data_IF_453446720853
#
_entry.id   IF_453446720853
#
_cell.length_a   1.000
_cell.length_b   1.000
_cell.length_c   1.000
_cell.angle_alpha   90.00
_cell.angle_beta   90.00
_cell.angle_gamma   90.00
#
_symmetry.space_group_name_H-M   'P 1'
#
loop_
_entity.id
_entity.type
_entity.pdbx_description
1 polymer ?
#
# COMPACT_ATOMS: atom_id res chain seq x y z
N UNK A 1 3.67 30.55 39.86
CA UNK A 1 2.16 30.30 39.55
C UNK A 1 2.95 30.66 37.70
N UNK A 2 2.84 29.58 37.48
CA UNK A 2 3.01 29.46 35.93
C UNK A 2 1.62 28.39 35.32
N UNK A 3 1.25 29.87 34.75
CA UNK A 3 0.31 29.30 33.84
C UNK A 3 0.49 28.13 32.66
N UNK A 4 -0.41 27.18 32.28
CA UNK A 4 -0.14 26.41 31.70
C UNK A 4 -0.61 27.35 30.07
N UNK A 5 0.53 27.58 29.16
CA UNK A 5 -0.02 28.08 28.14
C UNK A 5 -0.25 27.26 27.04
N UNK A 6 -1.09 26.73 27.32
CA UNK A 6 -1.76 25.42 26.10
C UNK A 6 -2.72 25.27 26.12
N UNK A 7 -3.93 26.16 26.93
CA UNK A 7 -5.31 26.14 26.80
C UNK A 7 -6.17 27.12 25.80
N UNK A 8 -5.52 27.18 24.49
CA UNK A 8 -6.11 28.07 23.73
C UNK A 8 -7.42 27.88 23.67
N UNK A 9 -8.48 28.84 24.43
CA UNK A 9 -10.10 29.31 24.57
C UNK A 9 -11.00 28.94 23.42
N UNK A 10 -10.02 28.04 22.53
CA UNK A 10 -11.05 27.92 21.20
C UNK A 10 -11.30 26.54 20.94
N UNK A 11 -12.65 26.21 21.43
CA UNK A 11 -13.66 24.64 20.58
C UNK A 11 -13.31 23.56 20.99
N UNK A 12 -13.27 23.29 22.54
CA UNK A 12 -13.56 22.27 23.37
C UNK A 12 -14.63 21.39 22.82
N UNK A 13 -15.15 21.60 21.81
CA UNK A 13 -16.28 20.48 20.72
C UNK A 13 -15.91 19.25 20.47
N UNK A 14 -16.13 18.24 20.73
CA UNK A 14 -16.18 17.02 19.58
C UNK A 14 -16.12 17.63 18.42
N UNK A 15 -15.11 16.97 18.03
CA UNK A 15 -15.29 16.92 16.23
C UNK A 15 -15.13 16.24 15.26
N UNK A 16 -16.51 15.97 14.66
CA UNK A 16 -17.20 14.68 14.20
C UNK A 16 -15.95 14.16 12.89
N UNK A 17 -15.53 13.05 12.82
CA UNK A 17 -15.19 12.32 11.57
C UNK A 17 -15.65 12.71 10.32
N UNK A 18 -15.95 13.77 9.58
CA UNK A 18 -16.10 13.98 8.18
C UNK A 18 -15.86 12.82 6.96
N UNK A 19 -15.68 11.84 7.39
CA UNK A 19 -15.18 10.95 6.18
C UNK A 19 -16.60 9.84 5.85
N UNK A 20 -17.66 9.99 6.42
CA UNK A 20 -19.16 8.77 6.11
C UNK A 20 -19.36 9.64 4.96
N UNK A 21 -19.37 10.20 4.34
CA UNK A 21 -19.73 10.75 2.99
C UNK A 21 -18.82 10.75 1.82
N UNK A 22 -17.30 10.38 2.34
CA UNK A 22 -16.18 9.72 0.96
C UNK A 22 -16.70 8.47 0.80
N UNK A 23 -16.90 7.57 2.05
CA UNK A 23 -16.95 6.10 1.37
C UNK A 23 -18.23 6.08 0.66
N UNK A 24 -19.57 6.60 1.48
CA UNK A 24 -20.86 6.66 0.55
C UNK A 24 -20.58 6.95 -0.91
N UNK A 25 -19.96 7.95 -1.15
CA UNK A 25 -19.61 8.42 -2.36
C UNK A 25 -18.82 7.07 -3.23
N UNK A 26 -17.79 6.68 -2.49
CA UNK A 26 -16.82 6.09 -3.18
C UNK A 26 -17.48 4.44 -3.61
N UNK A 27 -18.56 4.19 -2.69
CA UNK A 27 -19.13 2.49 -2.82
C UNK A 27 -20.34 3.49 -3.85
N UNK A 28 -21.19 4.07 -3.78
CA UNK A 28 -21.78 4.72 -4.93
C UNK A 28 -21.45 4.98 -6.54
N UNK A 29 -20.07 5.25 -6.58
CA UNK A 29 -19.08 5.67 -7.47
C UNK A 29 -19.01 3.73 -8.03
N UNK A 30 -18.53 2.90 -6.99
CA UNK A 30 -18.44 1.50 -7.56
C UNK A 30 -19.88 0.86 -7.96
N UNK A 31 -21.08 1.22 -7.32
CA UNK A 31 -22.57 0.65 -7.81
C UNK A 31 -22.47 1.12 -8.97
N UNK A 32 -22.50 2.52 -9.72
CA UNK A 32 -22.72 3.22 -10.30
C UNK A 32 -22.65 2.44 -11.58
N UNK A 33 -20.70 1.84 -11.99
CA UNK A 33 -19.96 1.24 -12.60
C UNK A 33 -20.41 -0.21 -12.80
N UNK A 34 -20.40 -1.05 -11.66
CA UNK A 34 -21.42 -2.33 -12.04
C UNK A 34 -22.65 -2.28 -12.48
N UNK A 35 -23.32 -1.23 -11.99
CA UNK A 35 -25.01 -0.92 -12.96
C UNK A 35 -24.95 -0.88 -14.54
N UNK A 36 -23.61 0.12 -14.80
CA UNK A 36 -23.39 -0.13 -16.14
C UNK A 36 -23.06 -0.70 -17.03
N UNK A 37 -21.87 -1.92 -16.12
CA UNK A 37 -21.69 -2.94 -16.57
C UNK A 37 -22.95 -3.83 -17.29
N UNK A 38 -23.85 -4.16 -15.95
CA UNK A 38 -25.08 -5.06 -16.10
C UNK A 38 -25.83 -4.08 -17.28
N UNK A 39 -25.91 -2.77 -17.57
CA UNK A 39 -27.07 -2.27 -18.40
C UNK A 39 -26.23 -2.66 -19.66
N UNK A 40 -24.96 -2.18 -19.62
CA UNK A 40 -24.03 -2.71 -21.40
C UNK A 40 -24.32 -4.20 -21.76
N UNK A 41 -23.87 -5.04 -20.74
CA UNK A 41 -24.46 -6.20 -21.28
C UNK A 41 -25.71 -7.08 -21.42
N UNK A 42 -26.99 -6.17 -20.77
CA UNK A 42 -28.27 -6.34 -21.36
C UNK A 42 -28.62 -5.26 -22.73
N UNK A 43 -28.05 -4.36 -22.54
CA UNK A 43 -28.86 -3.83 -23.89
C UNK A 43 -27.96 -3.41 -24.89
N UNK A 44 -26.58 -3.77 -24.97
CA UNK A 44 -25.55 -4.02 -25.70
C UNK A 44 -25.77 -4.63 -26.99
N UNK A 45 -26.22 -4.44 -28.43
CA UNK A 45 -26.18 -4.71 -29.59
C UNK A 45 -24.95 -5.79 -30.07
N UNK A 46 -25.12 -7.18 -30.29
CA UNK A 46 -24.26 -8.33 -30.48
C UNK A 46 -22.87 -7.73 -31.26
N UNK A 47 -23.22 -7.13 -32.03
CA UNK A 47 -21.91 -6.58 -33.14
C UNK A 47 -20.79 -5.61 -32.21
N UNK A 48 -21.22 -5.03 -31.94
CA UNK A 48 -20.56 -3.92 -30.90
C UNK A 48 -20.13 -4.20 -29.41
N UNK A 49 -20.37 -5.45 -28.79
CA UNK A 49 -20.14 -5.89 -27.52
C UNK A 49 -18.74 -5.69 -27.17
N UNK A 50 -17.50 -5.93 -28.15
CA UNK A 50 -15.97 -5.39 -27.71
C UNK A 50 -15.94 -3.99 -27.33
N UNK A 51 -16.66 -2.73 -27.93
CA UNK A 51 -16.72 -1.71 -27.60
C UNK A 51 -17.11 -1.57 -26.16
N UNK A 52 -18.07 -1.93 -25.68
CA UNK A 52 -18.46 -2.10 -23.98
C UNK A 52 -18.00 -2.71 -23.26
N UNK A 53 -16.93 -3.90 -23.31
CA UNK A 53 -16.20 -4.08 -23.00
C UNK A 53 -14.87 -3.25 -22.74
N UNK A 54 -14.38 -2.20 -23.84
CA UNK A 54 -13.19 -1.51 -23.93
C UNK A 54 -13.81 -0.69 -22.54
N UNK A 55 -14.80 0.23 -22.81
CA UNK A 55 -15.39 1.30 -21.83
C UNK A 55 -14.95 1.05 -20.83
N UNK A 56 -15.94 -0.51 -20.16
CA UNK A 56 -15.69 -0.94 -18.97
C UNK A 56 -14.50 -1.37 -18.61
N UNK A 57 -13.29 -1.62 -19.02
CA UNK A 57 -12.08 -1.58 -19.00
C UNK A 57 -11.59 0.13 -18.34
N UNK A 58 -11.83 1.29 -19.11
CA UNK A 58 -11.46 2.74 -18.96
C UNK A 58 -12.22 2.73 -17.59
N UNK A 59 -13.35 2.46 -17.53
CA UNK A 59 -14.11 3.15 -16.38
C UNK A 59 -13.56 2.51 -15.25
N UNK A 60 -12.69 1.57 -15.01
CA UNK A 60 -12.08 0.09 -14.43
C UNK A 60 -10.62 1.11 -13.85
N UNK A 61 -10.32 1.68 -14.81
CA UNK A 61 -9.39 2.81 -14.54
C UNK A 61 -9.24 3.60 -13.85
N UNK A 62 -10.09 4.41 -14.21
CA UNK A 62 -10.62 5.50 -13.84
C UNK A 62 -10.98 5.61 -12.52
N UNK A 63 -11.81 4.66 -12.05
CA UNK A 63 -12.00 3.61 -10.73
C UNK A 63 -11.11 3.90 -9.37
N UNK A 64 -9.95 3.33 -10.70
CA UNK A 64 -8.71 2.91 -9.77
C UNK A 64 -8.10 4.22 -9.24
N UNK A 65 -8.07 4.85 -10.10
CA UNK A 65 -7.24 6.34 -9.81
C UNK A 65 -8.36 7.28 -9.24
N UNK A 66 -9.56 6.97 -9.40
CA UNK A 66 -10.50 7.74 -7.60
C UNK A 66 -10.61 6.99 -6.61
N UNK A 67 -10.21 6.19 -6.18
CA UNK A 67 -9.75 5.26 -5.63
C UNK A 67 -8.34 5.69 -4.55
N UNK A 68 -7.38 5.86 -5.23
CA UNK A 68 -5.98 6.57 -4.94
C UNK A 68 -6.42 7.74 -4.34
N UNK A 69 -7.02 8.58 -5.06
CA UNK A 69 -7.47 9.97 -4.80
C UNK A 69 -8.35 9.93 -3.32
N UNK A 70 -9.10 9.24 -3.06
CA UNK A 70 -10.22 8.69 -2.01
C UNK A 70 -9.52 8.02 -0.85
N UNK A 71 -8.33 7.67 -0.86
CA UNK A 71 -7.32 6.85 -0.02
C UNK A 71 -6.48 7.57 0.39
N UNK A 72 -5.92 8.90 -0.64
CA UNK A 72 -5.40 10.13 0.03
C UNK A 72 -6.01 11.18 0.95
N UNK A 73 -7.06 11.50 0.62
CA UNK A 73 -8.23 12.31 1.37
C UNK A 73 -8.44 11.83 2.97
N UNK A 74 -8.43 10.48 2.90
CA UNK A 74 -9.04 9.71 3.43
C UNK A 74 -7.85 9.70 4.70
N UNK A 75 -7.03 9.48 3.94
CA UNK A 75 -5.74 9.00 5.72
C UNK A 75 -5.40 10.50 4.95
N UNK A 76 -5.30 11.94 5.19
CA UNK A 76 -5.48 13.10 5.40
C UNK A 76 -6.32 13.48 6.48
N UNK A 77 -7.46 13.02 6.62
CA UNK A 77 -8.48 13.30 7.16
C UNK A 77 -8.05 12.55 8.77
N UNK A 78 -7.94 11.15 8.72
CA UNK A 78 -7.47 10.16 9.77
C UNK A 78 -5.74 10.96 10.62
N UNK A 79 -5.33 11.27 10.00
CA UNK A 79 -4.07 12.58 10.52
C UNK A 79 -4.54 13.23 10.95
N UNK A 80 -5.66 13.95 10.75
CA UNK A 80 -6.05 15.26 11.56
C UNK A 80 -6.42 14.82 12.75
N UNK A 81 -7.57 13.99 12.72
CA UNK A 81 -8.05 12.87 13.92
C UNK A 81 -6.84 12.96 14.60
N UNK A 82 -5.93 11.85 14.26
CA UNK A 82 -5.03 11.60 15.33
C UNK A 82 -4.35 12.59 15.72
N UNK A 83 -3.42 14.03 15.36
CA UNK A 83 -3.64 15.16 15.56
C UNK A 83 -4.48 15.92 16.87
N UNK A 84 -5.65 15.24 16.89
CA UNK A 84 -6.84 15.93 17.95
C UNK A 84 -6.97 15.58 19.00
N UNK A 85 -6.18 14.35 19.28
CA UNK A 85 -5.84 13.43 20.73
C UNK A 85 -7.25 12.06 20.41
N UNK A 86 -7.48 11.97 19.38
CA UNK A 86 -8.17 10.58 19.25
C UNK A 86 -7.44 9.28 18.71
N UNK A 87 -6.39 8.99 19.50
CA UNK A 87 -5.53 7.98 18.76
C UNK A 87 -6.12 6.37 19.10
N UNK A 88 -6.86 6.03 19.88
CA UNK A 88 -7.30 4.71 19.90
C UNK A 88 -8.46 3.99 19.02
N UNK A 89 -9.49 5.33 18.42
CA UNK A 89 -9.98 4.86 17.68
C UNK A 89 -9.17 4.70 16.57
N UNK A 90 -8.53 5.63 16.22
CA UNK A 90 -7.60 6.12 14.93
C UNK A 90 -7.11 4.67 14.86
N UNK A 91 -6.22 3.96 15.69
CA UNK A 91 -5.51 3.03 15.56
C UNK A 91 -6.60 1.44 15.05
N UNK A 92 -7.66 1.63 15.87
CA UNK A 92 -8.78 0.43 15.47
C UNK A 92 -9.23 0.63 14.12
N UNK A 93 -8.87 1.79 13.55
CA UNK A 93 -9.46 2.10 11.94
C UNK A 93 -8.08 2.27 11.01
N UNK A 94 -7.12 2.38 11.23
CA UNK A 94 -6.16 1.93 10.90
C UNK A 94 -5.78 1.41 9.95
N UNK A 95 -6.08 0.21 10.42
CA UNK A 95 -5.71 -0.94 9.01
C UNK A 95 -7.36 -0.80 8.07
N UNK A 96 -8.19 -0.30 8.78
CA UNK A 96 -9.33 -0.52 7.79
C UNK A 96 -9.28 0.25 6.63
N UNK A 97 -9.14 1.49 6.58
CA UNK A 97 -8.99 2.96 6.01
C UNK A 97 -8.25 2.45 4.75
N UNK A 98 -7.28 1.57 5.03
CA UNK A 98 -6.44 1.45 3.47
C UNK A 98 -7.00 0.25 2.76
N UNK A 99 -7.64 -0.72 3.20
CA UNK A 99 -8.21 -2.20 2.21
C UNK A 99 -8.98 -1.68 0.91
N UNK A 100 -9.72 -0.47 0.75
CA UNK A 100 -9.98 -0.55 -0.43
C UNK A 100 -9.35 -0.07 -1.46
N UNK A 101 -8.46 0.43 -1.39
CA UNK A 101 -7.50 0.52 -2.10
C UNK A 101 -6.33 -0.99 -2.53
N UNK A 102 -6.36 -1.38 -1.80
CA UNK A 102 -5.71 -2.95 -1.75
C UNK A 102 -6.68 -3.40 -2.32
N UNK A 103 -7.79 -3.67 -2.31
CA UNK A 103 -8.73 -4.33 -2.87
C UNK A 103 -9.28 -3.80 -4.56
N UNK A 104 -9.14 -2.37 -4.91
CA UNK A 104 -9.60 -2.38 -5.92
C UNK A 104 -8.58 -2.85 -7.13
N UNK A 105 -7.19 -2.66 -6.34
CA UNK A 105 -6.30 -2.90 -7.24
C UNK A 105 -5.41 -4.21 -7.02
N UNK A 106 -5.97 -5.29 -5.95
CA UNK A 106 -5.69 -6.66 -6.34
C UNK A 106 -6.68 -7.16 -7.20
N UNK A 107 -8.51 -6.54 -7.43
CA UNK A 107 -9.11 -7.15 -8.52
C UNK A 107 -8.65 -6.94 -9.58
N UNK A 108 -7.76 -5.42 -10.06
CA UNK A 108 -7.49 -5.28 -11.65
C UNK A 108 -6.21 -6.16 -11.87
N UNK A 109 -5.41 -6.72 -10.84
CA UNK A 109 -4.74 -7.69 -10.97
C UNK A 109 -5.08 -9.22 -11.50
N UNK A 110 -6.46 -9.55 -10.97
CA UNK A 110 -7.61 -10.58 -10.92
C UNK A 110 -7.97 -10.79 -12.84
N UNK A 111 -8.56 -8.96 -12.59
CA UNK A 111 -9.11 -9.17 -14.07
C UNK A 111 -8.33 -9.24 -15.39
N UNK A 112 -6.70 -8.46 -15.14
CA UNK A 112 -5.33 -8.84 -16.03
C UNK A 112 -5.20 -10.49 -16.13
N UNK A 113 -4.98 -11.12 -14.71
CA UNK A 113 -5.00 -12.63 -15.10
C UNK A 113 -6.08 -13.33 -16.12
N UNK A 114 -7.17 -12.76 -15.48
CA UNK A 114 -8.26 -13.58 -16.36
C UNK A 114 -8.64 -13.20 -17.55
N UNK A 115 -8.26 -11.82 -17.97
CA UNK A 115 -8.19 -11.59 -19.58
C UNK A 115 -7.06 -12.45 -20.16
N UNK A 116 -5.98 -12.45 -19.54
CA UNK A 116 -4.72 -12.86 -19.81
C UNK A 116 -4.87 -14.78 -20.20
N UNK A 117 -5.81 -15.36 -19.50
CA UNK A 117 -6.37 -16.60 -19.93
C UNK A 117 -7.40 -16.99 -20.88
N UNK A 118 -8.29 -16.19 -20.74
CA UNK A 118 -9.27 -15.82 -21.87
C UNK A 118 -8.25 -15.94 -23.08
N UNK A 119 -7.26 -14.49 -23.41
CA UNK A 119 -6.93 -14.76 -24.51
C UNK A 119 -6.18 -15.97 -24.74
N UNK A 120 -5.81 -16.74 -23.92
CA UNK A 120 -4.74 -17.64 -24.23
C UNK A 120 -5.68 -18.94 -24.71
N UNK A 121 -6.89 -19.46 -23.68
CA UNK A 121 -8.29 -19.98 -24.43
C UNK A 121 -8.76 -19.94 -25.89
N UNK A 122 -8.76 -18.74 -26.10
CA UNK A 122 -9.73 -18.37 -27.45
C UNK A 122 -8.60 -17.99 -28.83
N UNK A 123 -7.49 -17.73 -28.35
CA UNK A 123 -6.58 -17.78 -29.74
C UNK A 123 -6.73 -16.66 -30.41
N UNK A 124 -6.50 -16.27 -31.55
CA UNK A 124 -6.99 -15.34 -32.79
C UNK A 124 -8.07 -14.67 -32.85
N UNK A 125 -8.86 -15.94 -32.45
CA UNK A 125 -10.52 -16.02 -32.63
C UNK A 125 -11.20 -15.25 -31.47
N UNK A 126 -10.74 -14.51 -30.93
CA UNK A 126 -10.79 -13.86 -29.86
C UNK A 126 -12.02 -12.52 -30.28
N UNK A 127 -11.86 -12.15 -31.31
CA UNK A 127 -13.12 -11.01 -32.01
C UNK A 127 -14.04 -11.80 -32.31
N UNK A 128 -14.16 -12.45 -32.77
CA UNK A 128 -15.79 -13.29 -33.27
C UNK A 128 -16.30 -13.94 -32.12
N UNK A 129 -15.20 -14.80 -31.07
CA UNK A 129 -15.64 -14.96 -29.50
C UNK A 129 -15.90 -14.21 -28.87
N UNK A 130 -15.95 -12.94 -28.92
CA UNK A 130 -16.25 -12.01 -28.20
C UNK A 130 -17.36 -11.10 -28.80
N UNK A 131 -18.16 -11.67 -30.11
CA UNK A 131 -19.43 -11.70 -30.69
C UNK A 131 -19.78 -12.59 -30.26
N UNK A 132 -19.61 -13.85 -30.39
CA UNK A 132 -20.01 -15.17 -30.36
C UNK A 132 -21.05 -14.62 -28.95
N UNK A 133 -22.49 -14.84 -28.99
CA UNK A 133 -23.88 -15.12 -27.49
C UNK A 133 -23.76 -15.86 -26.91
N UNK A 134 -23.27 -15.97 -25.13
CA UNK A 134 -23.37 -16.83 -24.47
C UNK A 134 -22.72 -16.31 -23.16
N UNK A 135 -22.95 -17.13 -21.99
CA UNK A 135 -22.36 -16.85 -21.02
C UNK A 135 -20.87 -16.51 -20.66
N UNK A 136 -19.82 -16.79 -21.91
CA UNK A 136 -18.91 -16.37 -21.69
C UNK A 136 -18.45 -15.45 -22.61
N UNK A 137 -19.37 -14.41 -22.49
CA UNK A 137 -18.81 -13.18 -23.28
C UNK A 137 -18.40 -12.33 -22.51
N UNK A 138 -17.12 -11.36 -23.11
CA UNK A 138 -15.90 -10.69 -22.25
C UNK A 138 -16.83 -9.77 -21.31
N UNK A 139 -17.57 -9.02 -22.00
CA UNK A 139 -18.86 -8.08 -21.28
C UNK A 139 -19.51 -8.75 -19.66
N UNK A 140 -20.11 -10.14 -20.00
CA UNK A 140 -20.53 -10.39 -19.12
C UNK A 140 -19.75 -10.54 -17.60
N UNK A 141 -18.84 -11.81 -17.94
CA UNK A 141 -17.44 -11.67 -17.09
C UNK A 141 -17.00 -10.48 -16.12
N UNK A 142 -16.81 -9.63 -17.02
CA UNK A 142 -16.38 -8.19 -16.13
C UNK A 142 -17.11 -7.33 -15.42
N UNK A 143 -18.30 -7.85 -15.82
CA UNK A 143 -19.28 -6.76 -15.20
C UNK A 143 -19.90 -8.07 -14.08
N UNK A 144 -19.83 -9.03 -14.26
CA UNK A 144 -20.35 -9.92 -12.92
C UNK A 144 -19.13 -10.15 -11.89
N UNK A 145 -17.77 -9.67 -12.67
CA UNK A 145 -16.78 -9.85 -11.12
C UNK A 145 -16.86 -8.22 -10.64
N UNK A 146 -16.91 -7.28 -11.64
CA UNK A 146 -17.27 -5.76 -11.04
C UNK A 146 -18.32 -5.96 -10.08
N UNK A 147 -19.44 -6.31 -10.17
CA UNK A 147 -20.80 -6.80 -9.30
C UNK A 147 -19.84 -7.54 -7.86
N UNK A 148 -19.06 -8.78 -8.11
CA UNK A 148 -18.88 -9.23 -6.89
C UNK A 148 -17.76 -8.56 -6.30
N UNK A 149 -16.83 -7.35 -7.02
CA UNK A 149 -15.69 -6.47 -6.57
C UNK A 149 -17.10 -5.43 -5.30
N UNK A 150 -18.06 -4.81 -6.00
CA UNK A 150 -18.94 -3.87 -5.54
C UNK A 150 -19.78 -4.61 -3.53
N UNK A 151 -19.46 -5.81 -4.45
CA UNK A 151 -20.30 -6.35 -2.96
C UNK A 151 -19.35 -6.33 -1.67
N UNK A 152 -17.91 -7.10 -2.05
CA UNK A 152 -16.81 -6.93 -0.98
C UNK A 152 -16.97 -5.36 -0.76
N UNK A 153 -16.83 -4.75 -1.61
CA UNK A 153 -16.70 -3.39 -1.11
C UNK A 153 -17.60 -2.91 -0.32
N UNK A 154 -18.89 -3.31 -0.33
CA UNK A 154 -20.58 -2.87 0.49
C UNK A 154 -20.11 -3.36 1.79
N UNK A 155 -18.93 -4.47 1.92
CA UNK A 155 -19.67 -5.01 2.68
C UNK A 155 -17.99 -4.21 3.45
N UNK A 156 -16.96 -4.23 3.37
CA UNK A 156 -16.01 -3.62 4.00
C UNK A 156 -16.28 -1.93 3.69
N UNK A 157 -16.62 -1.09 3.17
CA UNK A 157 -16.81 0.31 3.61
C UNK A 157 -18.11 0.40 4.45
N UNK A 158 -18.80 -0.37 3.95
CA UNK A 158 -19.98 -0.72 4.83
C UNK A 158 -19.87 -0.73 6.96
N UNK A 159 -18.89 -1.77 6.98
CA UNK A 159 -18.35 -1.81 8.43
C UNK A 159 -17.52 -0.70 8.72
N UNK A 160 -16.86 0.10 8.11
CA UNK A 160 -16.19 1.63 8.05
C UNK A 160 -17.17 2.06 8.75
N UNK A 161 -18.10 2.49 8.12
CA UNK A 161 -18.89 3.54 7.36
C UNK A 161 -19.93 3.47 9.10
N UNK A 162 -20.25 2.11 9.56
CA UNK A 162 -20.70 1.88 10.58
C UNK A 162 -19.94 1.80 12.43
N UNK A 163 -18.34 1.93 11.94
CA UNK A 163 -17.90 1.91 13.10
C UNK A 163 -17.71 3.92 13.15
N UNK A 164 -17.13 4.32 12.25
CA UNK A 164 -17.51 5.88 12.33
C UNK A 164 -18.75 6.47 12.74
N UNK A 165 -19.95 5.69 12.16
CA UNK A 165 -20.88 6.45 12.90
C UNK A 165 -21.37 6.32 14.67
N UNK A 166 -20.87 5.22 14.63
CA UNK A 166 -20.69 5.10 16.04
C UNK A 166 -19.92 5.58 16.86
N UNK A 167 -18.96 6.13 16.45
CA UNK A 167 -18.19 7.06 17.26
C UNK A 167 -18.44 8.43 17.44
N UNK A 168 -18.78 9.23 16.00
CA UNK A 168 -19.52 10.18 15.97
C UNK A 168 -20.88 10.17 16.74
N UNK A 169 -21.57 9.38 17.26
CA UNK A 169 -22.62 9.10 17.42
C UNK A 169 -22.19 9.20 19.17
N UNK A 170 -21.12 8.63 19.73
CA UNK A 170 -21.01 8.61 20.80
C UNK A 170 -19.93 9.69 21.74
N UNK A 171 -19.64 10.55 20.77
CA UNK A 171 -19.12 11.88 20.94
C UNK A 171 -17.83 11.69 22.11
N UNK A 172 -17.11 11.33 22.24
CA UNK A 172 -16.28 10.47 22.89
C UNK A 172 -15.27 11.57 23.20
N UNK A 173 -14.70 12.06 24.23
CA UNK A 173 -14.07 12.93 24.24
C UNK A 173 -11.95 12.70 24.05
N UNK A 174 -11.93 13.40 23.60
CA UNK A 174 -10.19 12.89 23.03
C UNK A 174 -9.54 12.02 24.36
N UNK A 175 -8.33 11.18 24.07
CA UNK A 175 -8.07 9.90 24.77
C UNK A 175 -7.40 10.48 26.24
N UNK A 176 -6.59 11.54 25.92
CA UNK A 176 -6.04 12.28 27.24
C UNK A 176 -6.77 12.56 28.87
N UNK A 177 -7.95 12.98 28.27
CA UNK A 177 -9.43 13.53 29.22
C UNK A 177 -10.16 12.14 29.52
N UNK A 178 -10.07 10.82 28.70
CA UNK A 178 -11.06 9.45 29.21
C UNK A 178 -9.55 9.15 30.21
N UNK A 179 -8.60 9.12 30.62
CA UNK A 179 -7.59 8.32 31.59
C UNK A 179 -7.90 8.73 33.02
N UNK A 180 -8.15 10.58 32.77
CA UNK A 180 -8.04 10.99 33.84
C UNK A 180 -9.46 10.55 35.25
N UNK A 181 -10.07 9.95 34.38
CA UNK A 181 -11.31 9.46 35.32
C UNK A 181 -11.26 8.21 36.06
N UNK A 182 -10.47 7.61 35.72
CA UNK A 182 -9.32 6.61 36.35
C UNK A 182 -8.42 6.51 37.76
N UNK A 183 -7.79 7.68 37.34
CA UNK A 183 -6.67 7.74 38.31
C UNK A 183 -6.68 8.69 39.58
N UNK A 184 -7.76 8.67 40.12
CA UNK A 184 -7.89 9.46 41.54
C UNK A 184 -7.67 8.25 42.57
N UNK A 185 -6.19 8.04 42.58
CA UNK A 185 -5.60 7.56 44.21
C UNK A 185 -4.45 6.98 43.82
N UNK A 186 -3.14 7.71 43.98
CA UNK A 186 -1.73 6.67 43.85
C UNK A 186 -0.44 7.41 43.55
N UNK A 187 -0.68 8.53 44.76
CA UNK A 187 0.56 9.29 44.63
C UNK A 187 1.61 8.39 45.77
N UNK A 188 2.74 8.26 44.80
CA UNK A 188 3.75 8.50 45.61
C UNK A 188 4.35 7.66 46.70
N UNK A 189 5.12 6.54 46.62
CA UNK A 189 5.99 5.56 47.43
C UNK A 189 7.12 5.42 47.10
N UNK A 190 7.79 6.77 47.92
CA UNK A 190 9.40 6.31 48.15
C UNK A 190 10.16 6.23 49.80
N UNK A 191 10.46 5.23 50.14
CA UNK A 191 11.05 5.15 51.37
C UNK A 191 12.57 4.24 51.44
N UNK A 192 13.28 5.01 51.66
CA UNK A 192 14.61 4.73 51.91
C UNK A 192 15.28 3.80 52.59
N UNK A 193 16.35 2.89 52.65
CA UNK A 193 18.03 3.03 53.24
C UNK A 193 18.39 1.65 52.70
N UNK A 194 19.74 2.05 52.65
CA UNK A 194 21.23 1.44 52.08
C UNK A 194 21.92 1.96 51.31
N UNK A 195 23.05 2.50 52.15
CA UNK A 195 23.67 3.54 50.68
C UNK A 195 24.76 3.50 50.76
N UNK A 196 25.65 2.08 50.21
CA UNK A 196 26.23 2.26 49.59
C UNK A 196 26.66 0.99 48.67
N UNK A 197 26.32 -0.30 48.86
CA UNK A 197 25.77 -1.13 48.16
C UNK A 197 24.52 -1.05 46.86
N UNK A 198 23.65 -0.95 47.55
CA UNK A 198 22.05 -0.29 47.00
C UNK A 198 22.74 1.02 45.72
N UNK A 199 23.85 1.83 45.89
CA UNK A 199 24.32 2.29 44.99
C UNK A 199 25.10 2.31 43.56
N UNK A 200 25.89 1.31 44.21
CA UNK A 200 27.13 0.73 43.13
C UNK A 200 25.98 -0.47 42.75
N UNK A 201 24.91 -1.40 43.09
CA UNK A 201 24.10 -2.21 42.00
C UNK A 201 23.18 -1.39 41.63
N UNK A 202 22.70 -0.29 41.75
CA UNK A 202 21.64 0.95 41.20
C UNK A 202 22.34 1.38 39.83
N UNK A 203 23.81 2.14 39.91
CA UNK A 203 24.66 1.83 38.93
C UNK A 203 25.07 1.08 37.80
N UNK A 204 25.09 -0.40 38.66
CA UNK A 204 25.30 -1.22 37.31
C UNK A 204 23.78 -1.81 37.05
N UNK A 205 22.70 -1.84 37.47
CA UNK A 205 21.93 -2.16 36.96
C UNK A 205 21.34 -0.85 35.89
N UNK A 206 22.03 0.34 36.21
CA UNK A 206 21.25 1.08 35.24
C UNK A 206 22.29 1.23 33.99
N UNK A 207 23.70 1.12 34.33
CA UNK A 207 24.80 0.26 33.25
C UNK A 207 24.11 -1.01 32.89
N UNK A 208 23.37 -1.68 33.03
CA UNK A 208 23.10 -3.39 32.09
C UNK A 208 21.61 -2.68 31.46
N UNK A 209 20.67 -1.68 31.73
CA UNK A 209 19.75 -1.49 31.38
C UNK A 209 20.15 -0.69 30.14
N UNK A 210 21.03 0.81 30.31
CA UNK A 210 21.75 1.07 28.97
C UNK A 210 22.48 -0.09 28.28
N UNK A 211 23.41 -0.28 28.64
CA UNK A 211 23.58 -1.64 27.39
C UNK A 211 22.69 -2.75 27.14
N UNK A 212 21.36 -3.04 27.56
CA UNK A 212 20.34 -4.02 27.00
C UNK A 212 19.55 -2.76 26.03
N UNK A 213 19.06 -1.99 26.48
CA UNK A 213 18.34 -0.96 25.25
C UNK A 213 19.49 -0.57 24.04
N UNK A 214 20.99 -0.25 24.33
CA UNK A 214 21.45 0.00 23.67
C UNK A 214 21.94 -1.62 22.83
N UNK A 215 22.08 -2.55 22.95
CA UNK A 215 21.76 -3.71 22.39
C UNK A 215 20.53 -3.81 21.78
N UNK A 216 18.92 -3.36 21.55
CA UNK A 216 18.29 -3.77 21.50
C UNK A 216 17.92 -2.68 20.46
N UNK A 217 18.24 -1.27 20.66
CA UNK A 217 18.89 -0.49 19.35
C UNK A 217 19.30 -0.49 18.62
N UNK A 218 20.63 -1.18 18.79
CA UNK A 218 21.27 -1.37 17.57
C UNK A 218 20.76 -2.57 16.69
N UNK A 219 19.93 -3.65 17.59
CA UNK A 219 19.76 -4.96 16.61
C UNK A 219 18.11 -4.74 15.81
N UNK A 220 17.49 -3.80 16.40
CA UNK A 220 16.69 -3.05 15.59
C UNK A 220 17.05 -2.03 14.71
N UNK A 221 18.11 -1.36 14.86
CA UNK A 221 18.60 -0.69 13.23
C UNK A 221 19.22 -1.81 12.46
N UNK A 222 19.70 -2.52 12.61
CA UNK A 222 20.16 -3.79 12.02
C UNK A 222 19.22 -4.36 11.03
N UNK A 223 18.01 -4.65 11.92
CA UNK A 223 16.93 -5.18 11.91
C UNK A 223 16.13 -4.01 10.69
N UNK A 224 16.14 -2.97 10.42
CA UNK A 224 15.47 -2.36 9.69
C UNK A 224 16.69 -1.67 8.22
N UNK A 225 17.69 -1.97 8.60
CA UNK A 225 18.62 -1.94 7.05
C UNK A 225 18.04 -3.44 5.85
N UNK A 226 18.58 -4.48 6.67
CA UNK A 226 17.94 -5.59 6.18
C UNK A 226 16.69 -5.94 5.53
N UNK A 227 15.93 -5.27 6.40
CA UNK A 227 14.34 -5.38 5.63
C UNK A 227 14.18 -4.45 4.58
N UNK A 228 15.08 -3.47 4.59
CA UNK A 228 15.04 -2.17 3.69
C UNK A 228 15.55 -2.99 2.17
N UNK A 229 17.13 -3.04 2.59
CA UNK A 229 17.97 -3.92 1.47
C UNK A 229 17.12 -5.09 0.64
N UNK A 230 16.56 -5.43 1.71
CA UNK A 230 15.86 -6.95 1.10
C UNK A 230 14.71 -6.43 0.41
N UNK A 231 14.09 -5.26 0.55
CA UNK A 231 12.62 -5.25 -0.25
C UNK A 231 12.94 -4.74 -1.34
N UNK A 232 14.14 -3.80 -1.40
CA UNK A 232 14.71 -3.27 -2.93
C UNK A 232 15.28 -4.23 -3.53
N UNK A 233 16.38 -4.93 -3.01
CA UNK A 233 16.71 -5.85 -3.76
C UNK A 233 15.61 -7.06 -4.26
N UNK A 234 14.81 -7.49 -3.87
CA UNK A 234 13.95 -8.50 -4.50
C UNK A 234 13.31 -7.91 -5.32
N UNK A 235 12.36 -6.67 -4.79
CA UNK A 235 11.88 -5.59 -6.03
C UNK A 235 12.48 -5.27 -7.56
N UNK A 236 13.65 -5.36 -6.95
CA UNK A 236 14.20 -4.94 -8.49
C UNK A 236 14.81 -6.06 -8.83
N UNK A 237 15.56 -7.03 -8.46
CA UNK A 237 15.30 -8.16 -8.85
C UNK A 237 14.13 -9.09 -9.98
N UNK A 238 12.83 -8.99 -8.97
CA UNK A 238 11.84 -9.29 -9.99
C UNK A 238 11.39 -8.41 -11.34
N UNK A 239 11.75 -7.28 -11.18
CA UNK A 239 11.35 -6.21 -12.42
C UNK A 239 12.46 -6.35 -12.80
N UNK A 240 13.55 -6.86 -13.30
CA UNK A 240 14.43 -6.55 -13.48
C UNK A 240 14.75 -8.53 -14.81
N UNK A 241 14.72 -9.34 -13.60
CA UNK A 241 14.10 -10.40 -14.37
C UNK A 241 13.18 -10.53 -15.46
N UNK A 242 11.40 -9.76 -15.14
CA UNK A 242 10.82 -9.95 -16.07
C UNK A 242 11.13 -9.00 -17.69
N UNK A 243 11.84 -8.11 -17.25
CA UNK A 243 12.08 -7.46 -18.83
C UNK A 243 13.34 -8.08 -19.04
N UNK A 244 14.11 -8.63 -18.47
CA UNK A 244 15.31 -9.69 -18.72
C UNK A 244 14.63 -10.80 -19.88
N UNK A 245 13.98 -11.76 -19.02
CA UNK A 245 12.95 -12.64 -19.65
C UNK A 245 12.25 -12.68 -20.89
N UNK A 246 11.40 -11.45 -21.13
CA UNK A 246 11.32 -11.00 -22.14
C UNK A 246 11.98 -10.57 -23.07
N UNK A 247 12.88 -9.39 -22.89
CA UNK A 247 13.78 -9.73 -23.91
C UNK A 247 14.57 -10.59 -24.41
N UNK A 248 14.89 -11.72 -23.50
CA UNK A 248 15.56 -13.02 -24.08
C UNK A 248 14.82 -13.18 -24.74
N UNK A 249 13.82 -13.52 -24.73
CA UNK A 249 12.31 -14.38 -24.89
C UNK A 249 12.22 -13.77 -26.62
N UNK A 250 11.98 -12.27 -26.76
CA UNK A 250 12.15 -11.43 -28.00
C UNK A 250 13.28 -11.87 -28.42
N UNK A 251 14.31 -11.79 -28.36
CA UNK A 251 15.58 -11.89 -29.47
C UNK A 251 16.05 -12.74 -29.55
N UNK A 252 15.51 -14.52 -29.24
CA UNK A 252 16.05 -15.40 -28.98
C UNK A 252 14.97 -16.17 -30.28
N UNK A 253 14.30 -15.47 -30.47
CA UNK A 253 12.88 -16.28 -31.22
C UNK A 253 12.16 -17.30 -30.57
N UNK A 254 12.22 -17.13 -29.17
CA UNK A 254 11.99 -18.21 -28.36
C UNK A 254 10.46 -17.76 -28.00
N UNK A 255 9.57 -18.84 -27.69
CA UNK A 255 9.84 -20.12 -28.29
C UNK A 255 9.96 -20.11 -29.93
N UNK A 256 9.94 -21.55 -30.61
CA UNK A 256 10.45 -21.97 -32.03
C UNK A 256 9.48 -21.48 -33.07
N UNK A 257 9.99 -21.63 -34.28
CA UNK A 257 9.15 -20.86 -35.59
C UNK A 257 7.85 -21.60 -35.19
N UNK A 258 7.83 -22.59 -34.94
CA UNK A 258 6.76 -23.26 -34.60
C UNK A 258 5.65 -23.37 -33.75
N UNK A 259 5.83 -22.27 -32.53
CA UNK A 259 5.37 -22.29 -31.19
C UNK A 259 4.66 -21.12 -30.97
N UNK A 260 3.87 -20.57 -30.83
CA UNK A 260 3.24 -19.08 -30.49
C UNK A 260 3.69 -18.43 -29.83
N UNK A 261 4.19 -17.64 -30.88
CA UNK A 261 4.20 -15.84 -30.60
C UNK A 261 4.18 -15.43 -29.24
N UNK A 262 2.83 -16.03 -28.98
CA UNK A 262 2.31 -15.18 -27.38
C UNK A 262 2.60 -16.52 -26.61
N UNK A 263 3.54 -17.49 -26.16
CA UNK A 263 3.57 -17.64 -25.28
C UNK A 263 4.51 -16.72 -24.32
N UNK A 264 5.71 -16.18 -24.85
CA UNK A 264 6.41 -14.97 -24.13
C UNK A 264 5.25 -14.08 -23.79
N UNK A 265 4.62 -13.15 -24.10
CA UNK A 265 3.71 -12.41 -23.59
C UNK A 265 2.91 -12.91 -22.43
N UNK A 266 2.28 -14.30 -22.35
CA UNK A 266 1.32 -15.11 -21.35
C UNK A 266 2.40 -14.81 -20.34
N UNK A 267 3.74 -15.45 -20.44
CA UNK A 267 4.48 -15.75 -19.09
C UNK A 267 4.74 -14.49 -18.86
N UNK A 268 5.09 -13.46 -19.25
CA UNK A 268 5.57 -11.60 -19.28
C UNK A 268 4.43 -11.65 -18.04
N UNK A 269 2.81 -11.83 -18.50
CA UNK A 269 1.68 -11.11 -17.41
C UNK A 269 1.93 -11.96 -16.18
N UNK A 270 2.18 -13.61 -16.64
CA UNK A 270 1.84 -14.24 -15.30
C UNK A 270 3.08 -13.73 -14.03
N UNK A 271 4.32 -13.75 -14.63
CA UNK A 271 5.51 -13.01 -13.57
C UNK A 271 5.06 -11.66 -13.34
N UNK A 272 4.42 -10.78 -14.07
CA UNK A 272 3.54 -9.77 -13.35
C UNK A 272 2.96 -9.52 -12.05
N UNK A 273 1.76 -10.66 -12.44
CA UNK A 273 0.79 -11.01 -11.04
C UNK A 273 1.55 -11.82 -10.07
N UNK A 274 2.83 -12.46 -10.41
CA UNK A 274 3.72 -13.26 -8.92
C UNK A 274 4.47 -11.84 -8.51
N UNK A 275 4.99 -11.41 -8.99
CA UNK A 275 5.50 -9.84 -8.74
C UNK A 275 5.12 -8.83 -7.93
N UNK A 276 3.72 -8.84 -8.27
CA UNK A 276 2.44 -7.59 -7.56
C UNK A 276 2.17 -8.95 -6.19
N UNK A 277 2.08 -10.03 -6.21
CA UNK A 277 1.44 -10.34 -4.89
C UNK A 277 3.02 -10.74 -3.87
N UNK A 278 4.23 -11.22 -4.57
CA UNK A 278 5.37 -10.65 -3.67
C UNK A 278 5.34 -9.46 -3.00
N UNK A 279 5.42 -8.73 -3.92
CA UNK A 279 5.82 -7.22 -3.39
C UNK A 279 4.12 -6.88 -2.35
N UNK A 280 3.20 -7.31 -2.27
CA UNK A 280 2.16 -7.16 -1.37
C UNK A 280 2.90 -7.63 -0.21
N UNK A 281 3.12 -9.32 0.13
CA UNK A 281 3.57 -10.45 1.05
C UNK A 281 4.60 -9.43 1.58
N UNK A 282 5.63 -8.93 0.94
CA UNK A 282 6.76 -8.12 1.27
C UNK A 282 6.17 -6.45 1.97
N UNK A 283 5.35 -6.17 1.35
CA UNK A 283 4.66 -5.24 2.01
C UNK A 283 4.06 -4.94 3.57
N UNK A 284 3.07 -5.86 3.36
CA UNK A 284 2.61 -6.29 4.50
C UNK A 284 3.77 -7.22 5.58
N UNK A 285 4.55 -8.07 5.62
CA UNK A 285 5.77 -7.98 6.68
C UNK A 285 6.50 -6.92 6.89
N UNK A 286 6.75 -5.99 6.73
CA UNK A 286 7.61 -4.59 6.62
C UNK A 286 6.67 -3.65 7.60
N UNK A 287 5.66 -3.96 7.53
CA UNK A 287 4.59 -3.08 8.07
C UNK A 287 4.92 -3.14 9.39
N UNK A 288 4.99 -4.24 10.21
CA UNK A 288 5.03 -4.69 11.68
C UNK A 288 6.44 -4.34 11.85
N UNK A 289 7.65 -4.32 11.22
CA UNK A 289 8.80 -4.21 11.52
C UNK A 289 9.45 -2.44 11.03
N UNK A 290 8.34 -1.84 10.83
CA UNK A 290 8.53 -0.67 10.60
C UNK A 290 8.08 -0.29 11.50
N UNK A 291 6.97 -0.62 11.98
CA UNK A 291 6.36 0.10 13.56
C UNK A 291 7.32 0.28 14.76
N UNK A 292 8.35 -0.78 14.97
CA UNK A 292 9.16 -0.89 15.48
C UNK A 292 10.43 0.12 15.79
N UNK A 293 10.09 1.13 14.63
CA UNK A 293 11.63 2.16 14.26
C UNK A 293 10.68 3.18 14.86
N UNK A 294 9.39 3.47 15.26
CA UNK A 294 9.57 5.30 15.77
C UNK A 294 10.03 5.46 16.87
N UNK A 295 10.74 4.68 17.72
CA UNK A 295 11.33 5.03 19.15
C UNK A 295 12.74 5.78 18.76
N UNK A 296 13.64 4.96 18.31
CA UNK A 296 14.87 5.20 18.15
C UNK A 296 15.26 6.38 17.15
N UNK A 297 14.07 6.65 16.07
CA UNK A 297 14.48 7.39 15.15
C UNK A 297 13.61 7.99 14.25
N UNK A 298 12.63 8.81 14.71
CA UNK A 298 11.72 9.58 14.07
C UNK A 298 11.78 10.20 13.06
N UNK A 299 12.64 10.66 12.60
CA UNK A 299 12.88 11.58 11.11
C UNK A 299 13.09 10.74 10.00
N UNK A 300 13.71 8.95 10.14
CA UNK A 300 14.48 8.17 9.41
C UNK A 300 12.69 7.45 9.29
N UNK A 301 12.11 7.08 10.27
CA UNK A 301 11.14 6.44 9.98
C UNK A 301 10.04 7.06 8.84
N UNK A 302 9.54 8.65 9.22
CA UNK A 302 9.03 9.05 8.53
C UNK A 302 9.65 9.07 6.61
N UNK A 303 10.61 9.35 6.64
CA UNK A 303 11.83 9.60 5.07
C UNK A 303 11.08 8.15 4.48
N UNK A 304 11.34 6.69 5.68
CA UNK A 304 11.39 5.58 5.24
C UNK A 304 9.66 4.97 4.81
N UNK A 305 8.60 5.21 5.09
CA UNK A 305 7.32 5.38 4.84
C UNK A 305 6.73 5.15 3.75
N UNK A 306 7.36 6.61 3.41
CA UNK A 306 7.50 6.71 1.76
C UNK A 306 7.90 5.66 0.78
N UNK A 307 8.93 4.86 1.23
CA UNK A 307 9.29 4.09 0.51
C UNK A 307 9.00 2.51 0.68
N UNK A 308 8.23 2.13 1.78
CA UNK A 308 7.24 0.88 1.89
C UNK A 308 6.23 1.01 0.99
N UNK A 309 5.69 2.76 1.27
CA UNK A 309 4.32 2.20 0.62
C UNK A 309 4.47 2.11 -1.03
N UNK A 310 5.18 2.85 -1.44
CA UNK A 310 5.65 3.48 -3.51
C UNK A 310 5.40 1.98 -4.13
N UNK A 311 5.94 1.17 -3.95
CA UNK A 311 6.43 0.03 -4.79
C UNK A 311 5.35 -0.83 -4.96
N UNK A 312 4.53 -0.77 -3.93
CA UNK A 312 3.17 -1.80 -4.51
C UNK A 312 2.10 -0.53 -5.21
N UNK A 313 2.41 0.91 -4.86
CA UNK A 313 1.61 1.41 -5.87
C UNK A 313 1.40 1.73 -6.93
N UNK A 314 3.19 1.92 -7.13
CA UNK A 314 3.48 1.95 -8.62
C UNK A 314 3.56 0.63 -9.48
N UNK A 315 3.55 -1.16 -8.47
CA UNK A 315 3.36 -1.93 -9.58
C UNK A 315 1.75 -2.08 -9.95
N UNK A 316 0.69 -1.40 -9.00
CA UNK A 316 -1.17 -1.53 -9.12
C UNK A 316 -1.05 -0.57 -9.97
N UNK A 317 -0.29 0.58 -10.15
CA UNK A 317 0.04 1.42 -11.29
C UNK A 317 0.05 1.15 -12.75
N UNK A 318 0.96 0.28 -12.92
CA UNK A 318 1.40 -0.21 -13.94
C UNK A 318 0.55 -1.65 -14.15
N UNK A 319 -0.24 -2.00 -13.35
CA UNK A 319 -1.18 -3.32 -14.06
C UNK A 319 -2.18 -2.47 -14.64
N UNK A 320 -2.88 -1.28 -13.71
CA UNK A 320 -3.89 -0.63 -14.63
C UNK A 320 -3.64 -0.33 -15.85
N UNK A 321 -2.21 0.47 -16.26
CA UNK A 321 -2.04 0.99 -17.45
C UNK A 321 -1.80 -0.45 -18.34
N UNK A 322 -1.26 -1.33 -17.94
CA UNK A 322 -1.59 -2.62 -18.88
C UNK A 322 -3.00 -3.73 -19.30
N UNK A 323 -3.68 -3.75 -18.36
CA UNK A 323 -4.88 -3.91 -18.44
C UNK A 323 -5.84 -2.79 -19.18
N UNK A 324 -5.43 -1.57 -19.26
CA UNK A 324 -6.78 -1.13 -20.33
C UNK A 324 -5.62 -0.75 -21.51
N UNK A 325 -4.32 -1.13 -21.55
CA UNK A 325 -3.85 -0.67 -22.92
C UNK A 325 -3.55 -2.39 -23.83
N UNK A 326 -3.57 -2.89 -23.15
CA UNK A 326 -3.22 -4.76 -23.83
C UNK A 326 -3.86 -5.27 -24.55
N UNK A 327 -5.55 -4.43 -24.73
CA UNK A 327 -6.28 -5.17 -25.42
C UNK A 327 -6.70 -4.08 -26.47
N UNK A 328 -6.43 -2.57 -26.67
CA UNK A 328 -6.07 -1.53 -27.43
C UNK A 328 -5.21 -2.11 -28.84
N UNK A 329 -3.63 -2.50 -28.26
CA UNK A 329 -2.79 -3.14 -28.87
C UNK A 329 -3.23 -4.14 -30.27
N UNK A 330 -3.65 -4.75 -29.34
CA UNK A 330 -4.19 -5.81 -30.12
C UNK A 330 -4.88 -5.52 -31.28
N UNK A 331 -6.08 -4.45 -30.97
CA UNK A 331 -6.88 -3.83 -32.20
C UNK A 331 -6.28 -3.28 -33.09
N UNK A 332 -5.67 -2.72 -32.60
CA UNK A 332 -4.47 -1.20 -33.24
C UNK A 332 -3.54 -2.47 -34.75
N UNK A 333 -3.42 -3.42 -34.10
CA UNK A 333 -2.74 -4.08 -35.00
C UNK A 333 -3.06 -5.81 -35.56
N UNK A 334 -4.15 -5.89 -35.94
CA UNK A 334 -4.97 -7.15 -36.95
C UNK A 334 -3.59 -7.83 -37.01
N UNK A 335 -3.38 -9.14 -37.06
CA UNK A 335 -2.91 -9.76 -37.70
C UNK A 335 -3.49 -10.12 -39.13
N UNK A 336 -3.02 -9.70 -40.19
CA UNK A 336 -3.79 -9.43 -41.53
C UNK A 336 -3.26 -10.96 -41.90
N UNK A 337 -3.64 -11.99 -41.85
CA UNK A 337 -3.30 -13.43 -42.31
C UNK A 337 -3.62 -12.80 -43.72
N UNK A 338 -2.04 -13.11 -44.79
CA UNK A 338 -1.45 -12.82 -45.89
C UNK A 338 -2.65 -14.09 -46.44
N UNK A 339 -3.56 -14.02 -46.55
CA UNK A 339 -4.09 -14.77 -47.80
C UNK A 339 -4.01 -14.50 -48.74
N UNK A 340 -2.86 -15.08 -49.46
CA UNK A 340 -2.28 -15.50 -50.66
C UNK A 340 -3.69 -14.92 -51.93
N UNK A 341 -4.06 -14.02 -51.93
CA UNK A 341 -5.08 -13.69 -53.48
C UNK A 341 -4.77 -12.02 -53.68
N UNK A 342 -3.56 -12.50 -54.73
CA UNK A 342 -3.08 -11.08 -55.41
C UNK A 342 -4.28 -9.87 -55.65
N UNK A 343 -4.03 -8.85 -55.14
CA UNK A 343 -4.60 -7.38 -56.34
C UNK A 343 -5.98 -6.96 -55.19
N UNK A 344 -5.19 -5.63 -54.21
CA UNK A 344 -5.82 -5.00 -53.93
C UNK A 344 -4.63 -3.60 -53.55
N UNK A 345 -4.69 -2.37 -54.01
CA UNK A 345 -3.59 -1.81 -52.66
C UNK A 345 -4.70 -0.70 -52.24
N UNK A 346 -4.84 -1.20 -50.98
CA UNK A 346 -5.19 -0.41 -49.90
C UNK A 346 -3.77 0.39 -49.13
N UNK A 347 -3.35 1.40 -49.09
CA UNK A 347 -2.59 2.15 -48.43
C UNK A 347 -3.75 3.02 -47.61
N UNK A 348 -3.56 1.96 -46.42
CA UNK A 348 -4.41 2.76 -44.81
C UNK A 348 -3.18 2.35 -44.16
N UNK A 349 -2.46 3.81 -43.74
CA UNK A 349 -1.74 4.04 -42.24
C UNK A 349 -1.80 2.96 -41.34
N UNK A 350 -1.42 1.62 -41.58
CA UNK A 350 -0.80 0.90 -40.05
C UNK A 350 0.46 1.26 -39.78
N UNK A 351 0.36 1.87 -38.64
CA UNK A 351 1.86 2.05 -37.60
C UNK A 351 2.67 1.24 -37.71
N UNK A 352 4.32 1.29 -37.49
CA UNK A 352 5.19 0.58 -38.16
C UNK A 352 4.80 -0.82 -37.72
N UNK A 353 4.59 -2.20 -38.57
CA UNK A 353 4.32 -3.19 -38.05
C UNK A 353 5.19 -4.04 -37.41
N UNK A 354 6.57 -3.34 -36.84
CA UNK A 354 7.59 -3.87 -35.87
C UNK A 354 7.12 -4.21 -34.41
N UNK A 355 5.78 -3.50 -33.76
CA UNK A 355 5.30 -2.86 -32.48
C UNK A 355 4.78 -4.69 -32.19
N UNK A 356 5.07 -5.72 -31.67
CA UNK A 356 3.90 -6.88 -31.43
C UNK A 356 3.86 -6.85 -30.42
N UNK A 357 2.23 -6.96 -29.89
CA UNK A 357 1.96 -6.87 -28.27
C UNK A 357 3.04 -7.38 -27.31
N UNK A 358 3.77 -8.21 -27.68
CA UNK A 358 4.59 -8.90 -26.57
C UNK A 358 5.91 -7.53 -26.49
N UNK A 359 6.28 -6.96 -27.35
CA UNK A 359 7.30 -6.04 -27.15
C UNK A 359 6.86 -4.50 -26.75
N UNK A 360 5.20 -4.34 -26.76
CA UNK A 360 4.55 -3.13 -26.09
C UNK A 360 4.57 -3.82 -24.31
N UNK A 361 4.46 -4.79 -24.21
CA UNK A 361 4.35 -5.40 -22.82
C UNK A 361 5.99 -5.17 -22.14
N UNK A 362 6.95 -5.63 -23.08
CA UNK A 362 8.36 -5.67 -22.88
C UNK A 362 8.40 -4.13 -22.67
N UNK A 363 8.22 -2.55 -23.64
CA UNK A 363 8.84 -1.88 -22.95
C UNK A 363 7.76 -1.28 -21.88
N UNK A 364 6.94 -1.54 -21.47
CA UNK A 364 5.77 -0.91 -20.45
C UNK A 364 6.56 -1.26 -19.15
N UNK A 365 6.95 -2.67 -19.09
CA UNK A 365 8.08 -2.87 -18.11
C UNK A 365 8.87 -2.43 -18.13
N UNK A 366 9.71 -1.97 -18.50
CA UNK A 366 11.13 -1.55 -19.28
C UNK A 366 10.84 -0.08 -18.07
N UNK A 367 9.82 0.46 -19.01
CA UNK A 367 9.74 2.03 -18.02
C UNK A 367 8.93 1.69 -17.03
N UNK A 368 9.01 0.59 -16.25
CA UNK A 368 8.03 0.52 -14.92
C UNK A 368 9.72 0.65 -14.32
N UNK A 369 10.39 -0.25 -14.65
CA UNK A 369 12.14 -0.58 -14.06
C UNK A 369 12.68 0.75 -13.89
N UNK A 370 13.00 1.34 -14.62
CA UNK A 370 12.93 3.10 -14.93
C UNK A 370 12.57 3.60 -13.69
N UNK A 371 11.17 3.69 -13.93
CA UNK A 371 11.11 4.45 -13.05
C UNK A 371 11.35 4.12 -11.13
N UNK A 372 10.96 2.73 -11.25
CA UNK A 372 11.55 1.82 -10.12
C UNK A 372 13.01 2.32 -9.37
N UNK A 373 13.84 2.48 -10.57
CA UNK A 373 15.21 2.79 -10.59
C UNK A 373 15.54 4.09 -9.89
N UNK A 374 14.44 5.05 -10.72
CA UNK A 374 14.49 6.68 -10.41
C UNK A 374 14.14 7.07 -9.28
N UNK A 375 13.10 5.84 -8.28
CA UNK A 375 12.50 5.78 -7.01
C UNK A 375 13.53 5.35 -6.11
N UNK A 376 14.57 4.18 -5.99
CA UNK A 376 15.07 3.30 -5.57
C UNK A 376 16.63 4.12 -5.25
N UNK A 377 17.04 4.93 -6.25
CA UNK A 377 18.64 5.78 -6.07
C UNK A 377 18.79 6.73 -4.77
N UNK A 378 17.44 7.42 -4.79
CA UNK A 378 17.39 8.14 -3.27
C UNK A 378 17.57 7.29 -2.21
N UNK A 379 16.63 6.25 -2.20
CA UNK A 379 16.80 5.62 -1.02
C UNK A 379 18.26 4.91 -0.77
N UNK A 380 18.88 4.29 -1.43
CA UNK A 380 20.18 3.75 -1.53
C UNK A 380 20.70 4.93 -1.40
N UNK A 381 21.04 6.18 -1.51
CA UNK A 381 21.71 7.33 -1.12
C UNK A 381 21.61 7.43 0.70
N UNK A 382 19.95 7.61 0.64
CA UNK A 382 19.85 7.58 2.39
C UNK A 382 20.29 6.54 3.12
N UNK A 383 20.53 5.10 2.50
CA UNK A 383 20.57 3.94 3.26
C UNK A 383 22.13 4.08 3.33
N UNK A 384 22.97 4.90 2.56
CA UNK A 384 24.75 4.74 2.48
C UNK A 384 24.92 5.92 3.22
N UNK A 385 24.15 6.98 3.65
CA UNK A 385 24.62 8.16 4.76
C UNK A 385 24.29 7.62 5.80
N UNK A 386 23.20 6.82 6.32
CA UNK A 386 22.79 6.31 7.41
C UNK A 386 24.06 5.40 7.84
N UNK A 387 24.37 4.27 6.50
CA UNK A 387 25.49 3.46 7.54
C UNK A 387 26.60 4.45 7.42
N UNK A 388 27.33 5.35 6.58
CA UNK A 388 28.64 6.23 6.98
C UNK A 388 28.39 7.23 8.17
N UNK A 389 27.27 7.59 8.35
CA UNK A 389 26.91 8.27 9.96
C UNK A 389 27.05 7.32 10.75
N UNK A 390 26.73 6.28 11.06
CA UNK A 390 27.05 5.18 11.59
C UNK A 390 28.60 4.55 12.30
N UNK A 391 29.34 4.67 10.84
CA UNK A 391 30.87 4.46 11.10
C UNK A 391 31.24 5.46 11.59
N UNK A 392 30.89 6.75 11.77
CA UNK A 392 31.47 8.17 12.41
C UNK A 392 30.73 8.11 13.56
N UNK A 393 29.58 7.88 13.63
CA UNK A 393 29.46 7.75 15.28
C UNK A 393 29.74 6.91 16.36
N UNK A 394 30.33 5.64 15.38
CA UNK A 394 30.96 4.98 16.51
C UNK A 394 32.28 5.74 17.24
N UNK A 395 32.85 6.65 16.67
CA UNK A 395 33.88 7.32 16.89
C UNK A 395 33.63 8.53 17.90
N UNK A 396 32.46 8.91 18.06
CA UNK A 396 31.77 10.14 18.75
C UNK A 396 30.87 9.75 19.86
N UNK A 397 30.00 8.63 19.98
CA UNK A 397 28.79 7.93 20.78
C UNK A 397 29.57 7.75 22.03
N UNK A 398 30.37 8.47 22.99
CA UNK A 398 30.90 8.40 24.06
C UNK A 398 30.31 10.01 24.03
N UNK A 399 29.59 10.80 23.69
CA UNK A 399 29.30 11.45 24.23
C UNK A 399 27.97 12.74 23.86
N UNK A 400 27.01 11.93 22.42
CA UNK A 400 26.17 12.89 22.04
C UNK A 400 25.01 12.38 21.68
N UNK A 401 24.11 11.10 22.47
CA UNK A 401 23.01 10.46 21.59
C UNK A 401 21.69 10.21 22.91
N UNK A 402 21.78 11.44 23.90
CA UNK A 402 20.22 11.54 24.51
C UNK A 402 20.24 13.13 23.87
N UNK A 403 18.98 13.06 22.62
CA UNK A 403 18.66 14.47 21.92
C UNK A 403 18.35 15.46 22.80
N UNK A 404 18.93 16.04 23.12
CA UNK A 404 18.77 17.05 24.25
C UNK A 404 17.39 17.95 24.28
N UNK A 405 16.61 18.32 25.17
CA UNK A 405 15.35 18.73 25.37
C UNK A 405 15.74 20.18 24.06
N UNK A 406 16.82 20.91 23.85
CA UNK A 406 16.97 21.89 23.10
C UNK A 406 16.37 21.70 21.80
N UNK A 407 17.41 20.55 20.95
CA UNK A 407 17.03 20.21 19.70
C UNK A 407 15.32 19.57 19.17
N UNK A 408 14.75 19.18 20.29
CA UNK A 408 13.24 18.86 20.14
C UNK A 408 12.43 20.29 20.34
N UNK A 409 13.00 21.04 20.98
CA UNK A 409 12.14 22.57 20.80
C UNK A 409 12.70 23.53 19.26
N UNK A 410 13.71 23.02 19.10
CA UNK A 410 13.67 23.27 17.69
C UNK A 410 13.08 23.13 16.33
N UNK A 411 12.57 21.97 16.56
CA UNK A 411 11.63 21.32 15.36
C UNK A 411 10.39 21.63 15.32
N UNK A 412 9.73 21.87 14.26
CA UNK A 412 7.98 22.53 14.09
C UNK A 412 6.81 21.73 15.24
N UNK A 413 6.24 22.26 15.69
CA UNK A 413 5.38 22.01 16.89
C UNK A 413 4.34 20.70 15.94
N UNK A 414 4.97 20.82 14.75
CA UNK A 414 3.54 19.23 14.29
C UNK A 414 4.64 18.08 13.76
N UNK A 415 5.95 18.42 13.90
CA UNK A 415 6.77 17.06 13.59
C UNK A 415 6.73 16.39 15.18
N UNK A 416 6.70 16.86 16.65
CA UNK A 416 6.61 17.28 17.93
C UNK A 416 5.81 16.19 18.25
N UNK A 417 4.09 16.61 18.20
CA UNK A 417 3.23 15.81 18.17
C UNK A 417 2.72 14.86 17.32
N UNK A 418 3.60 14.73 16.26
CA UNK A 418 2.99 13.89 15.42
C UNK A 418 4.28 12.47 15.90
N UNK A 419 5.63 12.96 16.36
CA UNK A 419 6.29 11.93 16.95
C UNK A 419 5.76 11.36 18.17
N UNK A 420 5.02 12.28 18.88
CA UNK A 420 4.58 11.87 20.65
C UNK A 420 3.11 10.90 20.40
N UNK A 421 2.44 11.27 19.05
CA UNK A 421 1.23 10.40 18.85
C UNK A 421 1.96 9.32 18.42
N UNK A 422 2.72 8.88 17.77
CA UNK A 422 2.97 7.33 17.75
C UNK A 422 3.96 6.37 18.67
N UNK A 423 4.48 7.52 19.53
CA UNK A 423 5.15 6.93 20.38
C UNK A 423 3.88 6.53 21.31
N UNK A 424 3.24 6.99 21.83
CA UNK A 424 1.91 7.26 22.66
C UNK A 424 1.19 5.72 21.80
N UNK A 425 1.62 5.66 20.48
CA UNK A 425 0.38 4.31 19.90
C UNK A 425 1.04 3.40 20.40
N UNK A 426 2.45 3.07 20.26
CA UNK A 426 2.99 1.92 20.19
C UNK A 426 3.44 1.45 21.79
N UNK A 427 3.40 2.56 22.98
CA UNK A 427 3.21 2.06 24.42
C UNK A 427 1.68 1.59 25.10
N UNK A 428 0.93 2.02 24.04
CA UNK A 428 -0.63 1.31 24.49
C UNK A 428 -0.72 0.36 23.53
N UNK A 429 -0.25 -0.41 22.45
CA UNK A 429 0.03 -1.96 21.53
C UNK A 429 0.59 -2.92 22.71
N UNK A 430 1.45 -2.23 23.58
CA UNK A 430 2.09 -3.36 24.14
C UNK A 430 1.53 -3.25 25.82
N UNK A 431 1.09 -2.35 26.30
CA UNK A 431 0.38 -2.79 27.46
C UNK A 431 -0.74 -3.33 27.00
N UNK A 432 -1.22 -2.87 26.24
CA UNK A 432 -2.69 -4.42 25.76
C UNK A 432 -2.15 -5.68 25.76
N UNK A 433 -0.63 -5.60 24.88
CA UNK A 433 -0.35 -7.24 24.62
C UNK A 433 0.12 -7.69 25.86
N UNK A 434 0.72 -7.12 26.70
CA UNK A 434 0.63 -7.11 28.01
C UNK A 434 -0.28 -7.62 28.73
N UNK A 435 -1.29 -6.89 28.73
CA UNK A 435 -2.73 -6.89 29.53
C UNK A 435 -3.52 -8.44 29.11
N UNK A 436 -2.90 -8.83 27.66
CA UNK A 436 -3.77 -10.35 27.36
C UNK A 436 -2.91 -10.99 27.75
N UNK A 437 -1.52 -11.13 27.80
CA UNK A 437 -0.06 -12.19 28.38
C UNK A 437 -1.25 -12.34 30.09
N UNK A 438 -0.42 -10.84 30.65
CA UNK A 438 -1.53 -11.16 32.19
C UNK A 438 -2.80 -11.78 32.37
N UNK A 439 -3.43 -11.45 31.02
CA UNK A 439 -5.16 -12.38 31.64
C UNK A 439 -5.29 -13.89 31.20
N UNK A 440 -3.98 -14.41 30.22
CA UNK A 440 -3.69 -15.78 29.80
C UNK A 440 -3.28 -16.40 30.97
N UNK A 441 -2.38 -15.70 31.78
CA UNK A 441 -1.39 -16.19 33.30
C UNK A 441 -2.24 -16.34 33.84
N UNK A 442 -3.65 -15.85 34.09
CA UNK A 442 -4.20 -15.59 34.79
C UNK A 442 -4.32 -14.55 36.28
N UNK A 443 -3.45 -13.74 36.36
CA UNK A 443 -3.33 -12.29 37.12
C UNK A 443 -4.23 -11.44 37.51
N UNK A 444 -5.34 -11.47 36.48
CA UNK A 444 -6.73 -11.04 37.14
C UNK A 444 -7.20 -11.01 38.55
N UNK A 445 -6.98 -12.09 39.00
CA UNK A 445 -7.63 -12.69 40.47
C UNK A 445 -6.72 -11.91 41.35
N UNK A 446 -6.34 -10.84 41.50
CA UNK A 446 -6.49 -9.91 42.63
C UNK A 446 -6.76 -8.70 43.00
#
# INVERSE_FOLDING_TARGET
MLDPILATEDDDGFRPLRTVPAFSIHLLVSSCISLTGIILAATWEDSRRCEAYFIMLYLRAAFWIFTYLFNHIVNAHHEKLRLNGYHDFHRAIDQHKGVPLQIVSLWNTFLLAIQTLIQHYYGDAFGEKCVAVGLLSPIIYISAFSGLETLVLCIVNGSYIAAVRRFNRTASPPDALQDNRGFSGGSLGLTQRGLSTAELLEKQADLIKYLKDHNLKLNQKIMQMNAQVRTVTVHLFCAIAIVATGTIASSLSWPHPDADASMVYFIIIYLRIAYWLVTYVIHERNKSEFGRLVEPDFDHYRALTVYRKAPLQIATLWNVILLTVQNQVRYLFPYEHQSTEAGASVTSGALNPAITPQVFVIVVCALELLVLLCFYVPLVRILIEIKKSEEHDKVTNLRYRRMTETELAEQPIEWQLERQAILIKRLRTERDHLQREAKSLGVDRC
#
